data_IF_356317300053
#
_entry.id   IF_356317300053
#
_cell.length_a   1.000
_cell.length_b   1.000
_cell.length_c   1.000
_cell.angle_alpha   90.00
_cell.angle_beta   90.00
_cell.angle_gamma   90.00
#
_symmetry.space_group_name_H-M   'P 1'
#
loop_
_entity.id
_entity.type
_entity.pdbx_description
1 polymer ?
#
# COMPACT_ATOMS: atom_id res chain seq x y z
N UNK A 1 15.69 -12.09 -4.59
CA UNK A 1 14.21 -13.21 -4.62
C UNK A 1 13.23 -12.84 -5.51
N UNK A 2 12.83 -13.82 -6.06
CA UNK A 2 11.58 -13.80 -6.91
C UNK A 2 10.57 -13.82 -6.19
N UNK A 3 9.78 -13.03 -5.01
CA UNK A 3 9.05 -13.44 -4.14
C UNK A 3 7.28 -12.78 -4.82
N UNK A 4 6.27 -12.83 -4.03
CA UNK A 4 4.65 -11.92 -4.59
C UNK A 4 5.09 -10.79 -4.93
N UNK A 5 5.78 -9.77 -4.02
CA UNK A 5 6.16 -8.51 -4.41
C UNK A 5 6.57 -7.96 -5.95
N UNK A 6 7.19 -9.04 -6.43
CA UNK A 6 7.60 -8.85 -8.17
C UNK A 6 5.98 -8.98 -8.94
N UNK A 7 5.31 -7.87 -9.29
CA UNK A 7 3.81 -8.10 -9.87
C UNK A 7 3.89 -7.45 -11.00
N UNK A 8 5.08 -7.52 -11.92
CA UNK A 8 5.25 -7.47 -12.83
C UNK A 8 4.72 -8.13 -14.50
N UNK A 9 3.67 -7.90 -14.94
CA UNK A 9 3.36 -8.86 -15.84
C UNK A 9 2.53 -10.07 -15.26
N UNK A 10 1.72 -10.01 -14.10
CA UNK A 10 0.92 -11.03 -13.56
C UNK A 10 -0.31 -10.58 -13.90
N UNK A 11 -1.43 -11.92 -13.80
CA UNK A 11 -2.48 -11.89 -14.22
C UNK A 11 -3.60 -12.02 -13.16
N UNK A 12 -5.02 -11.92 -12.92
CA UNK A 12 -5.90 -12.69 -11.84
C UNK A 12 -6.15 -11.58 -10.77
N UNK A 13 -5.94 -10.08 -10.94
CA UNK A 13 -5.91 -9.63 -9.68
C UNK A 13 -7.44 -8.66 -9.67
N UNK A 14 -8.25 -8.81 -10.43
CA UNK A 14 -9.33 -7.77 -11.28
C UNK A 14 -9.23 -6.85 -11.50
N UNK A 15 -10.01 -5.65 -11.53
CA UNK A 15 -10.53 -4.05 -11.95
C UNK A 15 -9.65 -3.37 -10.66
N UNK A 16 -9.28 -2.39 -11.00
CA UNK A 16 -8.45 -1.37 -9.88
C UNK A 16 -9.95 -0.48 -9.60
N UNK A 17 -9.51 -0.13 -8.48
CA UNK A 17 -11.25 0.41 -7.46
C UNK A 17 -10.65 1.43 -7.09
N UNK A 18 -10.00 2.66 -7.60
CA UNK A 18 -9.63 3.60 -7.07
C UNK A 18 -10.91 4.52 -5.77
N UNK A 19 -10.80 5.12 -4.43
CA UNK A 19 -11.96 6.18 -3.91
C UNK A 19 -11.67 7.19 -4.41
N UNK A 20 -12.38 7.75 -4.36
CA UNK A 20 -12.47 9.46 -4.70
C UNK A 20 -11.71 10.53 -3.29
N UNK A 21 -11.23 11.57 -3.70
CA UNK A 21 -10.68 12.05 -2.46
C UNK A 21 -10.03 11.17 -1.62
N UNK A 22 -9.55 10.19 -1.86
CA UNK A 22 -8.26 9.16 -0.34
C UNK A 22 -7.97 9.96 0.13
N UNK A 23 -7.78 9.88 1.32
CA UNK A 23 -6.86 10.22 2.22
C UNK A 23 -5.72 9.51 2.26
N UNK A 24 -4.81 10.08 2.49
CA UNK A 24 -2.84 9.51 2.97
C UNK A 24 -3.12 8.70 3.87
N UNK A 25 -3.77 8.42 4.93
CA UNK A 25 -3.72 7.75 5.84
C UNK A 25 -5.53 7.45 5.99
N UNK A 26 -6.12 6.47 5.97
CA UNK A 26 -7.96 5.96 5.96
C UNK A 26 -7.61 5.83 7.59
N UNK A 27 -6.18 5.77 9.16
CA UNK A 27 -6.65 5.55 10.15
C UNK A 27 -5.37 6.26 11.28
N UNK A 28 -5.11 6.89 12.07
CA UNK A 28 -4.36 7.54 13.31
C UNK A 28 -3.00 6.61 13.31
N UNK A 29 -3.46 5.38 13.14
CA UNK A 29 -2.42 4.20 13.10
C UNK A 29 -1.41 4.31 12.37
N UNK A 30 -1.79 4.69 11.09
CA UNK A 30 -1.03 4.41 10.13
C UNK A 30 0.11 5.76 9.85
N UNK A 31 0.04 6.88 10.23
CA UNK A 31 0.89 7.63 10.35
C UNK A 31 1.86 7.61 11.24
N UNK A 32 1.36 6.79 12.32
CA UNK A 32 2.37 6.45 13.30
C UNK A 32 3.32 5.07 13.12
N UNK A 33 2.53 4.02 12.42
CA UNK A 33 3.38 3.26 11.47
C UNK A 33 4.65 3.75 10.92
N UNK A 34 4.48 4.39 9.70
CA UNK A 34 5.14 5.01 8.99
C UNK A 34 6.22 6.01 9.66
N UNK A 35 6.10 7.00 10.55
CA UNK A 35 6.72 7.97 11.78
C UNK A 35 7.66 6.58 12.55
N UNK A 36 7.68 5.56 12.94
CA UNK A 36 8.23 4.54 13.51
C UNK A 36 9.17 3.97 12.49
N UNK A 37 9.14 3.69 11.09
CA UNK A 37 9.59 2.91 10.27
C UNK A 37 11.11 4.14 10.08
N UNK A 38 10.66 5.22 10.15
CA UNK A 38 11.44 6.31 9.41
C UNK A 38 12.55 7.02 10.41
N UNK A 39 12.10 6.49 11.72
CA UNK A 39 12.92 7.48 12.62
C UNK A 39 13.75 6.53 13.54
N UNK A 40 13.65 4.86 13.76
CA UNK A 40 14.08 3.92 13.72
C UNK A 40 15.98 3.91 13.08
#
# INVERSE_FOLDING_TARGET
>A
MNGPQDLGGQMGFGPVAPEKDEPYFHAEWEKRALGVTLTA
#
